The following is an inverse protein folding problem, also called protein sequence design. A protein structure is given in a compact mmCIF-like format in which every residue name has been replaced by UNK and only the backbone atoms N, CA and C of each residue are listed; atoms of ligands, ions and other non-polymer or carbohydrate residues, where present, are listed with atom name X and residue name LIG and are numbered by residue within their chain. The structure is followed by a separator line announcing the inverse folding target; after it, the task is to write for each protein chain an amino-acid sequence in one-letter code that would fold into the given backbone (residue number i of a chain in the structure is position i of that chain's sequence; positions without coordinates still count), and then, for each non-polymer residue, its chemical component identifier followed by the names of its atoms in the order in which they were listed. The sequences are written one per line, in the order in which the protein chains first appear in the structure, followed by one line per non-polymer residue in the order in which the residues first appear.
data_IF_052487160004
#
_entry.id   IF_052487160004
#
_cell.length_a   1.000
_cell.length_b   1.000
_cell.length_c   1.000
_cell.angle_alpha   90.00
_cell.angle_beta   90.00
_cell.angle_gamma   90.00
#
_symmetry.space_group_name_H-M   'P 1'
#
loop_
_entity.id
_entity.type
_entity.pdbx_description
1 polymer ?
#
# COMPACT_ATOMS: atom_id res chain seq x y z
N UNK A 1 -1.67 -16.65 -52.39
CA UNK A 1 -2.30 -16.36 -51.23
C UNK A 1 -0.74 -15.95 -50.63
N UNK A 2 -0.49 -14.62 -50.27
CA UNK A 2 0.79 -13.86 -50.25
C UNK A 2 1.59 -14.42 -49.16
N UNK A 3 3.04 -15.39 -49.92
CA UNK A 3 3.76 -15.88 -47.95
C UNK A 3 3.78 -14.32 -47.28
N UNK A 4 4.48 -12.87 -48.24
CA UNK A 4 4.26 -12.08 -46.72
C UNK A 4 3.21 -11.39 -46.45
N UNK A 5 2.34 -11.68 -46.59
CA UNK A 5 1.31 -11.41 -45.53
C UNK A 5 0.75 -12.04 -44.23
N UNK A 6 1.43 -13.65 -44.46
CA UNK A 6 1.81 -14.78 -43.69
C UNK A 6 2.52 -14.60 -43.08
N UNK A 7 3.74 -14.00 -42.87
CA UNK A 7 4.79 -13.89 -42.53
C UNK A 7 4.24 -12.21 -41.59
N UNK A 8 3.83 -11.57 -42.15
CA UNK A 8 3.40 -10.05 -41.28
C UNK A 8 2.52 -10.53 -40.13
N UNK A 9 1.35 -11.32 -40.04
CA UNK A 9 0.67 -11.68 -39.57
C UNK A 9 1.24 -12.79 -38.38
N UNK A 10 2.09 -13.76 -38.90
CA UNK A 10 2.86 -14.64 -37.53
C UNK A 10 4.15 -13.77 -36.85
N UNK A 11 4.20 -12.45 -37.60
CA UNK A 11 5.47 -11.84 -36.70
C UNK A 11 4.58 -11.00 -35.35
N UNK A 12 3.58 -10.34 -36.17
CA UNK A 12 2.23 -9.02 -35.30
C UNK A 12 1.91 -10.23 -34.10
N UNK A 13 1.76 -11.85 -34.31
CA UNK A 13 0.97 -12.74 -33.10
C UNK A 13 2.49 -12.86 -31.98
N UNK A 14 3.51 -13.13 -32.50
CA UNK A 14 4.52 -13.48 -31.23
C UNK A 14 4.97 -12.21 -31.07
N UNK A 15 5.08 -10.91 -31.65
CA UNK A 15 5.44 -9.75 -30.79
C UNK A 15 4.14 -9.48 -29.61
N UNK A 16 2.97 -9.50 -30.43
CA UNK A 16 1.83 -9.35 -28.98
C UNK A 16 1.91 -10.73 -27.68
N UNK A 17 2.47 -11.47 -28.57
CA UNK A 17 2.56 -12.49 -27.28
C UNK A 17 3.41 -12.05 -25.92
N UNK A 18 4.78 -11.29 -26.98
CA UNK A 18 5.95 -11.19 -25.91
C UNK A 18 5.93 -9.80 -25.23
N UNK A 19 5.11 -8.81 -25.93
CA UNK A 19 4.38 -7.68 -24.82
C UNK A 19 3.81 -8.55 -24.21
N UNK A 20 2.90 -9.09 -24.18
CA UNK A 20 2.07 -9.74 -23.30
C UNK A 20 2.42 -10.54 -22.11
N UNK A 21 3.83 -11.32 -22.27
CA UNK A 21 4.31 -12.02 -21.24
C UNK A 21 5.51 -10.82 -20.48
N UNK A 22 6.18 -9.71 -21.13
CA UNK A 22 6.45 -8.58 -20.59
C UNK A 22 5.90 -7.93 -19.86
N UNK A 23 4.49 -7.88 -19.97
CA UNK A 23 3.49 -7.11 -19.18
C UNK A 23 3.48 -7.71 -17.97
N UNK A 24 3.17 -9.48 -17.96
CA UNK A 24 3.35 -9.93 -16.85
C UNK A 24 4.40 -9.80 -16.00
N UNK A 25 5.82 -10.03 -16.68
CA UNK A 25 6.21 -10.00 -15.73
C UNK A 25 7.25 -8.97 -14.90
N UNK A 26 6.44 -7.58 -15.45
CA UNK A 26 6.56 -6.21 -14.80
C UNK A 26 5.34 -6.42 -13.85
N UNK A 27 4.51 -6.93 -13.91
CA UNK A 27 3.04 -6.63 -12.80
C UNK A 27 3.74 -8.03 -11.86
N UNK A 28 4.73 -9.14 -11.90
CA UNK A 28 5.28 -9.74 -11.19
C UNK A 28 5.35 -9.63 -10.08
N UNK A 29 6.08 -8.83 -9.87
CA UNK A 29 6.49 -8.49 -8.32
C UNK A 29 5.62 -7.32 -7.55
N UNK A 30 4.68 -6.76 -8.16
CA UNK A 30 3.94 -6.17 -7.23
C UNK A 30 2.47 -7.11 -6.99
N UNK A 31 2.46 -8.48 -7.59
CA UNK A 31 1.57 -9.33 -7.03
C UNK A 31 2.14 -9.86 -5.87
N UNK A 32 3.54 -10.46 -6.23
CA UNK A 32 4.23 -10.88 -4.82
C UNK A 32 4.15 -10.34 -3.86
N UNK A 33 4.24 -8.70 -4.02
CA UNK A 33 4.17 -7.33 -2.28
C UNK A 33 2.72 -7.77 -2.35
N UNK A 34 1.88 -7.57 -2.70
CA UNK A 34 0.14 -7.88 -2.70
C UNK A 34 0.31 -9.62 -1.69
N UNK A 35 0.99 -10.67 -2.48
CA UNK A 35 0.46 -11.86 -1.64
C UNK A 35 1.21 -11.60 -0.05
N UNK A 36 2.67 -10.88 -0.27
CA UNK A 36 3.36 -11.01 1.44
C UNK A 36 2.34 -10.12 2.14
N UNK A 37 1.71 -8.96 2.23
CA UNK A 37 1.10 -8.23 2.66
C UNK A 37 -0.26 -8.93 3.38
N UNK A 38 -0.77 -9.73 2.45
CA UNK A 38 -1.96 -10.55 2.70
C UNK A 38 -1.42 -11.42 3.80
N UNK A 39 -0.79 -12.39 3.65
CA UNK A 39 0.11 -13.05 4.90
C UNK A 39 0.42 -12.46 6.23
N UNK A 40 1.23 -11.15 6.15
CA UNK A 40 1.46 -10.60 6.92
C UNK A 40 -0.12 -10.54 8.06
N UNK A 41 -0.82 -9.71 7.24
CA UNK A 41 -2.51 -9.55 7.56
C UNK A 41 -2.96 -11.20 8.66
N UNK A 42 -2.92 -11.93 7.38
CA UNK A 42 -3.56 -13.23 7.91
C UNK A 42 -2.73 -13.62 9.39
N UNK A 43 -1.08 -13.41 9.40
CA UNK A 43 -0.94 -13.83 10.65
C UNK A 43 -0.90 -13.12 11.60
N UNK A 44 -1.05 -11.70 11.43
CA UNK A 44 -1.27 -10.90 12.44
C UNK A 44 -2.91 -11.00 13.10
N UNK A 45 -3.94 -11.15 12.23
CA UNK A 45 -5.28 -11.40 12.88
C UNK A 45 -5.23 -13.47 13.26
N UNK A 46 -4.64 -14.34 13.01
CA UNK A 46 -4.88 -15.81 13.67
C UNK A 46 -3.67 -15.68 14.87
N UNK A 47 -2.65 -15.09 14.47
CA UNK A 47 -2.08 -15.04 16.00
C UNK A 47 -2.40 -13.54 17.07
N UNK A 48 -3.95 -13.07 17.35
CA UNK A 48 -4.59 -12.28 18.00
C UNK A 48 -3.87 -11.30 17.86
N UNK A 49 -2.62 -10.40 17.22
CA UNK A 49 -1.41 -10.04 17.79
C UNK A 49 -2.74 -8.42 17.36
N UNK A 50 -3.13 -8.38 16.50
CA UNK A 50 -4.35 -7.18 16.08
C UNK A 50 -5.09 -6.96 17.35
N UNK A 51 -6.01 -8.16 17.92
CA UNK A 51 -6.41 -8.32 18.91
C UNK A 51 -5.82 -6.95 20.12
N UNK A 52 -4.65 -7.72 20.17
CA UNK A 52 -3.36 -7.24 21.12
C UNK A 52 -2.92 -5.88 21.31
N UNK A 53 -3.26 -5.08 19.55
CA UNK A 53 -2.41 -3.85 19.61
C UNK A 53 -4.49 -3.21 19.52
N UNK A 54 -5.33 -3.73 18.99
CA UNK A 54 -6.33 -2.77 19.01
C UNK A 54 -6.77 -2.72 20.91
N UNK A 55 -6.48 -3.68 21.67
CA UNK A 55 -7.10 -3.87 23.47
C UNK A 55 -6.39 -2.53 23.65
N UNK A 56 -4.70 -2.14 23.28
CA UNK A 56 -3.60 -0.93 23.69
C UNK A 56 -4.40 -0.13 23.40
N UNK A 57 -4.62 0.11 21.93
CA UNK A 57 -4.89 1.63 21.47
C UNK A 57 -6.33 1.80 22.16
N UNK A 58 -7.51 1.47 22.41
CA UNK A 58 -8.47 1.32 22.92
C UNK A 58 -8.40 2.28 24.73
N UNK A 59 -7.16 1.46 25.02
CA UNK A 59 -6.41 1.96 26.33
C UNK A 59 -6.42 3.17 26.01
N UNK A 60 -5.61 3.48 25.65
CA UNK A 60 -5.39 4.97 25.35
C UNK A 60 -6.03 6.10 24.59
N UNK A 61 -7.16 5.25 24.15
CA UNK A 61 -7.98 6.17 23.04
C UNK A 61 -9.16 6.95 23.94
N UNK A 62 -9.68 6.38 25.22
CA UNK A 62 -10.30 6.62 26.28
C UNK A 62 -9.94 8.36 26.15
N UNK A 63 -8.86 8.72 26.47
CA UNK A 63 -8.31 10.00 26.91
C UNK A 63 -8.23 10.69 25.04
N UNK A 64 -8.23 10.39 24.16
CA UNK A 64 -7.89 11.33 23.19
C UNK A 64 -9.05 11.16 22.40
N UNK A 65 -9.09 12.73 21.79
CA UNK A 65 -10.36 12.98 20.82
C UNK A 65 -9.61 12.53 19.25
N UNK A 66 -10.67 12.24 18.42
CA UNK A 66 -10.69 11.64 17.33
C UNK A 66 -9.94 12.34 16.11
N UNK A 67 -9.55 13.75 16.31
CA UNK A 67 -8.66 14.72 15.48
C UNK A 67 -7.02 14.13 15.86
N UNK A 68 -6.32 13.69 17.34
CA UNK A 68 -5.74 13.68 17.50
C UNK A 68 -4.89 12.37 17.31
N UNK A 69 -5.53 11.05 17.26
CA UNK A 69 -5.78 10.24 16.61
C UNK A 69 -5.41 10.47 15.16
N UNK A 70 -6.08 10.59 13.95
CA UNK A 70 -5.62 11.14 12.96
C UNK A 70 -4.66 12.09 12.71
N UNK A 71 -4.24 12.82 13.30
CA UNK A 71 -2.84 13.33 13.34
C UNK A 71 -1.45 12.70 13.54
N UNK A 72 -2.05 11.50 14.63
CA UNK A 72 -1.48 10.38 15.09
C UNK A 72 -1.09 9.37 13.66
N UNK A 73 -1.71 9.18 12.93
CA UNK A 73 -1.73 8.15 12.33
C UNK A 73 -0.77 9.27 10.87
N UNK A 74 -1.38 9.99 10.86
CA UNK A 74 -0.30 10.94 9.52
C UNK A 74 0.93 11.15 9.74
N UNK A 75 1.62 11.65 11.29
CA UNK A 75 2.47 11.49 12.00
C UNK A 75 3.27 10.68 11.70
N UNK A 76 2.89 8.96 11.66
CA UNK A 76 3.28 7.91 11.94
C UNK A 76 3.76 7.54 10.10
N UNK A 77 2.92 7.71 9.18
CA UNK A 77 3.35 7.49 7.58
C UNK A 77 4.40 8.76 7.53
N UNK A 78 4.27 9.94 7.88
CA UNK A 78 5.22 10.91 7.58
C UNK A 78 6.63 10.38 8.13
N UNK A 79 7.01 9.79 9.34
CA UNK A 79 8.12 9.15 9.58
C UNK A 79 8.43 7.40 9.47
N UNK A 80 7.83 7.13 8.83
CA UNK A 80 7.95 5.72 7.90
C UNK A 80 8.25 6.08 6.43
N UNK A 81 7.58 7.14 5.95
CA UNK A 81 7.99 7.52 4.86
C UNK A 81 10.01 7.87 4.46
N UNK A 82 10.34 8.21 6.01
CA UNK A 82 11.92 8.45 6.03
C UNK A 82 12.69 6.90 4.78
N UNK A 83 11.89 6.09 6.10
CA UNK A 83 12.71 4.78 5.58
C UNK A 83 12.25 4.00 4.78
N UNK A 84 11.08 3.92 4.23
CA UNK A 84 10.38 3.65 3.04
C UNK A 84 9.62 4.60 1.85
N UNK A 85 10.43 4.68 0.87
CA UNK A 85 10.26 5.59 0.30
C UNK A 85 9.01 5.29 -0.79
N UNK A 86 8.56 3.95 -1.33
CA UNK A 86 7.75 3.52 -1.66
C UNK A 86 6.52 3.50 -1.27
N UNK A 87 5.09 4.00 -1.89
CA UNK A 87 4.43 4.71 -1.00
C UNK A 87 3.62 3.22 -1.73
N UNK A 88 3.38 2.42 -2.72
CA UNK A 88 2.80 1.20 -2.63
C UNK A 88 2.86 0.17 -1.31
N UNK A 89 4.33 -0.34 -1.32
CA UNK A 89 4.93 -0.69 -0.27
C UNK A 89 4.56 -0.21 0.75
N UNK A 90 4.22 1.08 1.20
CA UNK A 90 3.83 1.55 2.72
C UNK A 90 2.60 1.05 2.60
N UNK A 91 1.46 1.62 1.36
CA UNK A 91 0.34 1.18 1.66
C UNK A 91 0.22 -0.38 1.70
N UNK A 92 0.73 -1.00 1.61
CA UNK A 92 0.31 -2.57 1.91
C UNK A 92 1.20 -2.99 3.16
N UNK A 93 1.66 -2.31 3.66
CA UNK A 93 2.26 -2.93 4.81
C UNK A 93 1.24 -1.88 6.15
N UNK A 94 1.04 -0.46 5.72
CA UNK A 94 0.45 0.09 6.94
C UNK A 94 -1.24 -0.06 6.98
N UNK A 95 -1.41 0.15 5.63
CA UNK A 95 -2.99 0.02 5.61
C UNK A 95 -3.79 -0.95 6.44
N UNK A 96 -3.42 -2.60 6.44
CA UNK A 96 -4.12 -3.28 7.38
C UNK A 96 -3.67 -2.97 8.81
N UNK A 97 -3.35 -2.41 9.35
CA UNK A 97 -3.11 -1.74 10.79
C UNK A 97 -3.39 -0.18 10.83
N UNK A 98 -3.66 0.16 10.40
CA UNK A 98 -4.20 2.02 10.18
C UNK A 98 -5.77 1.41 10.10
N UNK A 99 -5.98 0.93 9.40
CA UNK A 99 -7.86 1.00 8.89
C UNK A 99 -8.40 -0.10 10.14
N UNK A 100 -7.96 -0.53 10.76
CA UNK A 100 -8.85 -1.28 12.16
C UNK A 100 -8.61 -0.27 13.63
N UNK A 101 -7.62 0.03 13.26
CA UNK A 101 -7.12 1.41 14.37
C UNK A 101 -8.32 2.31 14.30
N UNK A 102 -8.17 2.97 13.43
CA UNK A 102 -8.70 4.20 12.96
C UNK A 102 -10.53 3.82 12.94
N UNK A 103 -11.04 2.77 12.72
CA UNK A 103 -12.16 2.14 13.00
C UNK A 103 -12.82 1.96 14.49
N UNK A 104 -11.81 1.77 15.44
CA UNK A 104 -12.10 1.50 17.11
C UNK A 104 -12.16 2.89 16.94
N UNK A 105 -11.50 3.55 16.65
CA UNK A 105 -12.27 5.15 17.16
C UNK A 105 -13.13 5.78 16.48
N UNK A 106 -14.36 4.81 15.82
CA UNK A 106 -15.42 5.49 14.83
C UNK A 106 -14.58 6.79 14.05
N UNK A 107 -13.41 6.27 13.42
CA UNK A 107 -13.00 6.89 12.44
C UNK A 107 -13.25 6.07 11.16
N UNK A 108 -14.29 6.94 10.13
CA UNK A 108 -14.29 6.39 8.55
C UNK A 108 -12.99 5.80 7.86
N UNK A 109 -12.88 4.53 7.12
CA UNK A 109 -11.62 4.23 6.62
C UNK A 109 -11.68 5.13 5.48
N UNK A 110 -12.33 6.06 5.02
CA UNK A 110 -11.73 6.95 4.19
C UNK A 110 -11.10 8.03 4.45
N UNK A 111 -11.25 8.64 5.92
CA UNK A 111 -10.32 9.62 6.51
C UNK A 111 -9.49 9.14 6.94
N UNK A 112 -8.84 7.78 7.28
CA UNK A 112 -7.65 6.55 7.92
C UNK A 112 -7.25 6.82 6.49
N UNK A 113 -7.64 6.55 4.94
CA UNK A 113 -6.83 6.59 3.85
C UNK A 113 -6.36 8.21 3.33
N UNK A 114 -7.14 9.18 3.48
CA UNK A 114 -6.71 10.16 3.51
C UNK A 114 -5.86 11.14 4.42
N UNK A 115 -5.67 10.66 5.48
CA UNK A 115 -4.56 10.34 6.54
C UNK A 115 -2.99 10.20 6.15
N UNK A 116 -3.18 8.97 5.55
CA UNK A 116 -2.25 8.35 4.87
C UNK A 116 -2.12 8.80 3.65
N UNK A 117 -3.03 9.21 2.70
CA UNK A 117 -2.32 9.87 1.59
C UNK A 117 -1.74 11.32 1.72
N UNK A 118 -2.11 11.93 2.38
CA UNK A 118 -1.85 13.20 2.94
C UNK A 118 -0.31 13.24 3.21
N UNK A 119 -0.32 11.80 4.41
CA UNK A 119 0.85 11.81 4.80
C UNK A 119 2.60 11.47 4.17
N UNK A 120 1.92 10.71 3.11
CA UNK A 120 2.79 9.98 1.89
C UNK A 120 3.01 11.70 0.89
N UNK A 121 1.94 12.06 0.49
CA UNK A 121 2.37 13.21 -0.52
C UNK A 121 2.85 14.54 0.26
N UNK A 122 2.88 14.80 1.23
CA UNK A 122 3.51 16.13 1.96
C UNK A 122 4.62 15.43 2.59
N UNK A 123 5.17 14.09 2.79
CA UNK A 123 6.52 13.58 3.19
C UNK A 123 7.57 13.41 1.88
N UNK A 124 6.77 13.37 0.94
CA UNK A 124 7.82 13.78 -0.59
C UNK A 124 7.99 14.94 -0.97
N UNK A 125 7.49 16.28 -0.15
CA UNK A 125 7.70 17.34 -0.72
C UNK A 125 8.70 17.87 0.72
N UNK A 126 8.92 16.85 2.14
CA UNK A 126 9.51 17.63 2.59
C UNK A 126 11.22 16.92 2.95
N UNK A 127 11.20 15.39 2.22
CA UNK A 127 12.74 14.74 2.24
C UNK A 127 13.00 14.83 0.57
N UNK A 128 14.27 15.37 0.64
CA UNK A 128 15.14 15.80 -0.53
C UNK A 128 15.37 14.69 -1.23
N UNK A 129 15.29 13.09 -0.64
CA UNK A 129 15.71 11.98 -0.95
C UNK A 129 14.83 11.51 -1.48
N UNK A 130 13.67 12.01 -2.20
CA UNK A 130 12.82 11.23 -3.32
C UNK A 130 12.97 12.08 -4.09
N UNK A 131 13.45 10.91 -5.08
CA UNK A 131 13.76 11.44 -6.69
C UNK A 131 13.16 11.58 -7.57
N UNK A 132 11.65 12.33 -6.96
CA UNK A 132 10.60 12.74 -8.20
C UNK A 132 10.53 14.60 -8.18
N UNK A 133 11.35 15.05 -7.68
CA UNK A 133 11.50 16.49 -7.94
C UNK A 133 12.76 16.50 -9.41
#
# INVERSE_FOLDING_TARGET
MDLNILKYHFGKQGETFYNFANGIATILPAVFMILMASSIKYTLTEGKVLDTILNAAVGIANELPQGAVILFVYLIVLVMNFFISSGSAKAFLLMPLIVPICQVFNISSQLSVMAFAFGDGFSNVLYPTNPVL
#
